data_IF_711045443228
#
_entry.id   IF_711045443228
#
_cell.length_a   1.000
_cell.length_b   1.000
_cell.length_c   1.000
_cell.angle_alpha   90.00
_cell.angle_beta   90.00
_cell.angle_gamma   90.00
#
_symmetry.space_group_name_H-M   'P 1'
#
loop_
_entity.id
_entity.type
_entity.pdbx_description
1 polymer ?
#
# COMPACT_ATOMS: atom_id res chain seq x y z
N UNK A 1 -19.80 -12.07 -42.10
CA UNK A 1 -19.56 -12.03 -40.88
C UNK A 1 -18.36 -12.43 -40.63
N UNK A 2 -16.90 -11.60 -40.37
CA UNK A 2 -16.05 -11.66 -39.72
C UNK A 2 -15.79 -11.62 -38.43
N UNK A 3 -15.58 -12.48 -37.88
CA UNK A 3 -15.35 -12.46 -36.39
C UNK A 3 -13.92 -12.16 -36.31
N UNK A 4 -13.06 -11.05 -36.02
CA UNK A 4 -11.84 -10.93 -35.64
C UNK A 4 -11.58 -11.34 -33.81
N UNK A 5 -11.05 -12.02 -34.15
CA UNK A 5 -10.54 -12.84 -32.47
C UNK A 5 -9.27 -11.25 -32.77
N UNK A 6 -9.65 -10.59 -31.45
CA UNK A 6 -8.25 -9.73 -31.19
C UNK A 6 -7.67 -10.49 -30.21
N UNK A 7 -6.52 -10.79 -30.53
CA UNK A 7 -5.39 -11.21 -29.59
C UNK A 7 -5.03 -10.88 -28.71
N UNK A 8 -5.76 -10.45 -27.29
CA UNK A 8 -5.28 -9.65 -26.25
C UNK A 8 -3.72 -10.18 -25.48
N UNK A 9 -2.77 -9.44 -26.53
CA UNK A 9 -1.52 -9.37 -25.83
C UNK A 9 -1.66 -9.29 -24.29
N UNK A 10 -1.43 -9.84 -23.05
CA UNK A 10 -0.99 -9.64 -21.86
C UNK A 10 0.19 -8.51 -21.63
N UNK A 11 -0.07 -7.74 -21.69
CA UNK A 11 1.45 -7.01 -21.31
C UNK A 11 1.48 -7.27 -19.62
N UNK A 12 2.28 -7.78 -19.20
CA UNK A 12 2.53 -7.96 -17.45
C UNK A 12 3.64 -6.73 -17.48
N UNK A 13 2.85 -5.61 -16.57
CA UNK A 13 3.69 -4.94 -16.60
C UNK A 13 4.43 -4.89 -14.68
N UNK A 14 5.10 -4.80 -14.99
CA UNK A 14 6.51 -5.40 -13.26
C UNK A 14 5.92 -4.01 -13.08
N UNK A 15 5.46 -3.96 -11.56
CA UNK A 15 5.49 -2.98 -10.81
C UNK A 15 7.00 -2.73 -9.96
N UNK A 16 7.31 -1.15 -9.91
CA UNK A 16 8.41 -0.57 -9.40
C UNK A 16 8.47 -1.15 -7.45
N UNK A 17 9.43 -1.50 -7.10
CA UNK A 17 9.77 -1.79 -5.82
C UNK A 17 10.85 -0.41 -5.25
N UNK A 18 10.32 -0.30 -4.05
CA UNK A 18 11.39 0.91 -3.75
C UNK A 18 11.49 0.94 -1.79
N UNK A 19 12.50 1.37 -1.63
CA UNK A 19 13.12 1.48 0.15
C UNK A 19 11.97 2.87 0.54
N UNK A 20 11.43 3.09 1.28
CA UNK A 20 10.89 4.12 2.16
C UNK A 20 11.47 3.79 3.41
N UNK A 21 11.56 5.19 4.11
CA UNK A 21 11.50 5.27 5.32
C UNK A 21 10.34 5.93 6.03
N UNK A 22 10.03 5.57 7.25
CA UNK A 22 8.75 5.82 7.96
C UNK A 22 9.44 6.01 9.20
N UNK A 23 8.75 7.00 9.59
CA UNK A 23 8.78 7.48 11.02
C UNK A 23 8.00 6.68 12.31
N UNK A 24 8.24 5.79 13.22
CA UNK A 24 7.41 5.22 13.77
C UNK A 24 6.92 6.28 15.21
N UNK A 25 6.48 5.61 15.97
CA UNK A 25 5.30 6.38 17.28
C UNK A 25 6.85 6.66 17.84
N UNK A 26 7.80 6.64 18.31
CA UNK A 26 8.82 7.04 18.90
C UNK A 26 9.67 7.84 18.08
N UNK A 27 9.73 8.24 16.65
CA UNK A 27 10.23 9.39 15.64
C UNK A 27 11.23 8.58 15.13
N UNK A 28 11.86 7.45 15.64
CA UNK A 28 13.14 6.39 14.56
C UNK A 28 12.15 6.30 13.13
N UNK A 29 13.38 6.17 11.98
CA UNK A 29 13.00 5.77 10.48
C UNK A 29 13.34 4.41 10.16
N UNK A 30 12.13 3.89 10.30
CA UNK A 30 12.09 2.60 9.87
C UNK A 30 11.92 2.19 8.49
N UNK A 31 13.04 1.55 7.64
CA UNK A 31 12.98 1.30 6.24
C UNK A 31 11.58 0.31 6.14
N UNK A 32 10.98 0.34 4.96
CA UNK A 32 10.30 -0.46 4.67
C UNK A 32 10.07 -0.59 2.80
N UNK A 33 10.12 -1.99 2.80
CA UNK A 33 9.97 -2.21 0.89
C UNK A 33 8.75 -2.39 0.96
N UNK A 34 8.24 -1.15 -0.43
CA UNK A 34 6.94 -1.30 -0.87
C UNK A 34 7.27 -1.35 -2.82
N UNK A 35 5.73 -1.61 -2.96
CA UNK A 35 5.62 -1.97 -4.79
C UNK A 35 4.92 -0.42 -4.38
N UNK A 36 5.79 0.31 -5.43
CA UNK A 36 4.98 2.03 -5.86
C UNK A 36 4.44 1.40 -7.26
N UNK A 37 2.90 1.55 -7.01
CA UNK A 37 1.91 1.63 -7.61
C UNK A 37 1.58 2.53 -7.92
N UNK A 38 1.36 3.55 -9.15
CA UNK A 38 0.37 4.46 -9.52
C UNK A 38 -0.77 4.23 -9.85
N UNK A 39 -1.24 3.26 -10.15
CA UNK A 39 -2.22 2.52 -11.03
C UNK A 39 -3.35 2.55 -9.53
N UNK A 40 -2.68 2.08 -8.13
CA UNK A 40 -3.37 2.09 -7.01
C UNK A 40 -3.58 3.19 -6.52
N UNK A 41 -5.35 3.70 -6.25
CA UNK A 41 -6.04 5.38 -5.62
C UNK A 41 -5.77 5.11 -4.31
N UNK A 42 -4.86 4.43 -3.25
CA UNK A 42 -4.88 4.03 -2.04
C UNK A 42 -3.14 3.40 -1.56
N UNK A 43 -2.65 4.00 -0.50
CA UNK A 43 -2.22 2.96 -0.31
C UNK A 43 -1.93 2.18 1.48
N UNK A 44 -1.75 0.64 0.42
CA UNK A 44 -1.83 -0.15 1.46
C UNK A 44 -1.01 -0.89 2.43
N UNK A 45 -1.18 -0.98 3.06
CA UNK A 45 0.22 -1.84 4.96
C UNK A 45 -0.61 -3.08 5.37
N UNK A 46 0.24 -3.82 5.88
CA UNK A 46 -0.44 -4.75 6.12
C UNK A 46 -0.46 -4.13 7.90
N UNK A 47 -2.01 -4.88 8.65
CA UNK A 47 -1.62 -4.99 9.71
C UNK A 47 -0.32 -5.42 10.90
N UNK A 48 0.33 -6.41 10.85
CA UNK A 48 1.58 -6.54 11.35
C UNK A 48 2.75 -5.37 11.11
N UNK A 49 2.57 -4.74 10.24
CA UNK A 49 3.75 -3.69 9.79
C UNK A 49 3.01 -2.53 10.55
N UNK A 50 1.59 -2.27 10.76
CA UNK A 50 1.26 -0.82 11.23
C UNK A 50 1.22 -1.07 12.84
N UNK A 51 0.98 -2.58 13.10
CA UNK A 51 1.82 -2.86 14.66
C UNK A 51 3.06 -2.87 15.06
N UNK A 52 3.52 -3.01 13.96
CA UNK A 52 5.89 -2.93 14.27
C UNK A 52 5.72 -1.78 14.20
N UNK A 53 4.97 -0.54 13.16
CA UNK A 53 5.35 0.83 13.91
C UNK A 53 4.73 1.53 14.70
N UNK A 54 4.11 0.59 15.53
CA UNK A 54 3.41 1.51 16.42
C UNK A 54 2.51 2.46 16.74
N UNK A 55 2.18 2.49 15.12
CA UNK A 55 1.53 3.68 15.41
C UNK A 55 -0.02 4.09 15.53
N UNK A 56 -0.79 4.90 15.63
CA UNK A 56 -2.32 5.08 16.25
C UNK A 56 -3.19 4.69 15.15
N UNK A 57 -3.92 3.64 15.19
CA UNK A 57 -5.17 3.42 14.13
C UNK A 57 -6.13 4.12 13.99
N UNK A 58 -6.69 5.08 13.14
CA UNK A 58 -7.80 5.37 12.90
C UNK A 58 -8.42 4.80 12.27
N UNK A 59 -9.94 4.74 12.76
CA UNK A 59 -11.00 4.35 12.39
C UNK A 59 -11.39 4.65 10.93
N UNK A 60 -12.04 4.09 9.72
CA UNK A 60 -12.25 3.72 8.67
C UNK A 60 -13.14 2.96 8.12
N UNK A 61 -13.89 3.05 6.91
CA UNK A 61 -14.96 1.78 6.61
C UNK A 61 -14.95 2.39 5.11
N UNK A 62 -13.95 1.38 4.65
CA UNK A 62 -13.66 1.78 2.61
C UNK A 62 -14.03 0.21 2.11
N UNK A 63 -14.12 0.21 1.43
CA UNK A 63 -14.25 -1.40 0.52
C UNK A 63 -13.40 -0.89 -0.94
N UNK A 64 -12.41 -1.81 -0.56
CA UNK A 64 -11.26 -1.70 -1.86
C UNK A 64 -11.49 -3.09 -2.30
N UNK A 65 -11.49 -2.58 -3.54
CA UNK A 65 -11.37 -4.04 -4.38
C UNK A 65 -9.99 -3.97 -5.76
N UNK A 66 -9.78 -5.24 -6.44
CA UNK A 66 -8.39 -5.37 -7.06
C UNK A 66 -7.27 -6.16 -6.15
N UNK A 67 -7.83 -6.34 -4.73
CA UNK A 67 -6.95 -7.25 -4.17
C UNK A 67 -7.53 -9.04 -4.19
N UNK A 68 -6.50 -9.79 -5.07
CA UNK A 68 -6.73 -10.93 -5.40
C UNK A 68 -8.17 -11.56 -5.65
N UNK A 69 -8.87 -10.84 -6.32
CA UNK A 69 -10.34 -10.92 -7.21
C UNK A 69 -11.39 -10.56 -5.97
N UNK A 70 -10.90 -10.35 -4.71
CA UNK A 70 -12.26 -10.26 -3.88
C UNK A 70 -12.37 -8.74 -3.39
N UNK A 71 -13.56 -8.32 -2.47
CA UNK A 71 -13.60 -7.28 -2.02
C UNK A 71 -12.98 -7.21 -0.35
N UNK A 72 -12.34 -6.32 -0.45
CA UNK A 72 -11.87 -6.35 0.88
C UNK A 72 -12.43 -4.90 1.70
N UNK A 73 -12.94 -5.23 2.98
CA UNK A 73 -13.52 -3.76 3.63
C UNK A 73 -12.23 -3.53 4.85
N UNK A 74 -11.59 -2.55 4.49
CA UNK A 74 -10.68 -1.54 5.62
C UNK A 74 -11.30 -1.09 6.20
N UNK A 75 -10.86 -1.29 7.50
CA UNK A 75 -11.61 -0.96 9.19
C UNK A 75 -10.87 -0.19 9.76
N UNK A 76 -9.44 0.33 9.11
CA UNK A 76 -8.24 1.09 9.81
C UNK A 76 -7.45 1.79 8.99
N UNK A 77 -6.96 3.00 9.33
CA UNK A 77 -5.81 3.31 8.65
C UNK A 77 -4.57 3.77 9.81
N UNK A 78 -3.58 4.26 9.13
CA UNK A 78 -2.29 4.81 9.50
C UNK A 78 -2.33 6.32 9.38
N UNK A 79 -1.59 7.37 9.55
CA UNK A 79 -1.14 8.20 9.05
C UNK A 79 0.46 8.61 9.37
N UNK A 80 0.98 7.79 8.68
CA UNK A 80 2.91 7.63 8.72
C UNK A 80 3.40 9.17 7.79
N UNK A 81 4.37 9.87 8.33
CA UNK A 81 5.23 10.29 7.72
C UNK A 81 6.41 9.22 6.90
N UNK A 82 6.91 9.65 5.61
CA UNK A 82 7.46 9.06 4.58
C UNK A 82 9.02 10.04 4.60
N UNK A 83 9.63 9.41 4.05
CA UNK A 83 10.97 9.87 3.40
C UNK A 83 11.63 9.18 2.16
N UNK A 84 12.49 9.82 1.66
CA UNK A 84 13.82 9.34 1.07
C UNK A 84 14.81 9.32 2.07
N UNK A 85 15.82 8.22 2.12
CA UNK A 85 17.39 7.71 2.33
C UNK A 85 17.70 8.89 3.18
N UNK A 86 18.05 10.00 2.34
CA UNK A 86 18.54 11.04 3.00
C UNK A 86 17.84 12.00 3.65
N UNK A 87 16.68 11.79 3.95
CA UNK A 87 15.35 13.04 4.43
C UNK A 87 15.27 14.28 4.10
N UNK A 88 15.66 14.66 2.61
CA UNK A 88 15.56 15.62 1.99
C UNK A 88 14.15 15.62 1.27
N UNK A 89 13.67 14.42 1.03
CA UNK A 89 11.70 14.42 0.90
C UNK A 89 11.00 13.65 2.18
N UNK A 90 10.38 14.63 2.04
CA UNK A 90 9.10 13.89 3.53
C UNK A 90 7.84 14.28 2.76
N UNK A 91 6.59 13.19 3.08
CA UNK A 91 5.51 13.79 3.15
C UNK A 91 4.64 12.77 4.35
N UNK A 92 3.68 13.30 4.25
CA UNK A 92 2.43 12.62 5.24
C UNK A 92 1.78 11.84 4.34
N UNK A 93 1.40 10.56 4.72
CA UNK A 93 0.50 9.50 3.82
C UNK A 93 0.16 8.66 4.45
N UNK A 94 -1.68 8.88 4.01
CA UNK A 94 -2.80 8.18 5.05
C UNK A 94 -2.28 5.90 3.93
N UNK A 95 -2.04 5.12 5.35
CA UNK A 95 -2.09 3.96 4.99
C UNK A 95 -3.09 3.26 5.47
N UNK A 96 -4.05 2.42 4.47
CA UNK A 96 -4.99 1.80 4.99
C UNK A 96 -4.53 0.49 5.18
N UNK A 97 -4.98 0.21 6.13
CA UNK A 97 -4.53 -1.05 7.09
C UNK A 97 -5.42 -2.55 6.63
N UNK A 98 -5.14 -2.92 5.53
CA UNK A 98 -5.46 -4.44 5.21
C UNK A 98 -4.55 -5.37 6.03
N UNK A 99 -6.32 -5.82 6.25
CA UNK A 99 -6.42 -7.33 7.31
C UNK A 99 -5.93 -8.61 7.15
N UNK A 100 -4.74 -9.23 7.88
CA UNK A 100 -4.43 -9.99 7.79
C UNK A 100 -4.48 -11.09 6.11
N UNK A 101 -3.53 -11.31 5.64
CA UNK A 101 -3.90 -12.11 4.26
C UNK A 101 -3.25 -13.78 5.15
N UNK A 102 -4.92 -14.29 4.89
CA UNK A 102 -4.90 -15.73 5.09
C UNK A 102 -4.13 -16.42 3.65
N UNK A 103 -3.05 -17.10 4.18
CA UNK A 103 -2.05 -17.76 3.87
C UNK A 103 -1.92 -19.17 4.34
#
# INVERSE_FOLDING_TARGET
MSVSSSQKHKNDIILSTCIIYVENSVGEKVPLRVLADSGSQVSLLRSSTADFLNLRKLKTDMLVSGLGGSNVNIKSKIKGVISNGSGSYKRVVDFHVYPKLLI
#
